data_IF_880315934282
#
_entry.id   IF_880315934282
#
_cell.length_a   1.000
_cell.length_b   1.000
_cell.length_c   1.000
_cell.angle_alpha   90.00
_cell.angle_beta   90.00
_cell.angle_gamma   90.00
#
_symmetry.space_group_name_H-M   'P 1'
#
loop_
_entity.id
_entity.type
_entity.pdbx_description
1 polymer ?
#
# COMPACT_ATOMS: atom_id res chain seq x y z
N UNK A 1 -19.39 5.23 29.79
CA UNK A 1 -19.05 3.84 29.76
C UNK A 1 -19.80 3.54 28.40
N UNK A 2 -18.85 2.33 27.59
CA UNK A 2 -19.27 2.05 26.32
C UNK A 2 -20.15 1.00 26.28
N UNK A 3 -21.12 0.72 25.87
CA UNK A 3 -21.80 -0.31 25.44
C UNK A 3 -22.58 -0.84 24.54
N UNK A 4 -22.83 -2.40 24.99
CA UNK A 4 -22.92 -2.57 23.30
C UNK A 4 -24.17 -2.67 22.64
N UNK A 5 -24.83 -2.22 23.49
CA UNK A 5 -26.35 -1.92 22.85
C UNK A 5 -26.74 -0.31 21.69
N UNK A 6 -25.11 -0.11 22.14
CA UNK A 6 -25.44 1.52 21.14
C UNK A 6 -24.86 1.44 20.57
N UNK A 7 -24.65 0.01 19.25
CA UNK A 7 -24.05 0.01 18.15
C UNK A 7 -24.87 -0.69 17.33
N UNK A 8 -24.66 -0.42 16.12
CA UNK A 8 -23.75 0.66 15.54
C UNK A 8 -23.90 1.92 15.72
N UNK A 9 -23.18 2.41 15.67
CA UNK A 9 -22.82 4.08 16.48
C UNK A 9 -23.54 5.02 14.90
N UNK A 10 -24.44 5.95 15.15
CA UNK A 10 -24.78 6.89 14.12
C UNK A 10 -24.04 8.07 14.14
N UNK A 11 -23.32 7.89 13.45
CA UNK A 11 -22.19 9.35 12.91
C UNK A 11 -22.63 10.24 12.22
N UNK A 12 -24.23 10.28 11.73
CA UNK A 12 -24.57 11.03 10.35
C UNK A 12 -25.72 11.94 11.03
N UNK A 13 -25.67 13.22 10.67
CA UNK A 13 -24.97 14.34 9.98
C UNK A 13 -23.91 14.21 10.64
N UNK A 14 -23.08 14.72 10.34
CA UNK A 14 -21.57 14.42 10.92
C UNK A 14 -21.44 16.50 11.74
N UNK A 15 -20.95 16.34 12.38
CA UNK A 15 -20.43 17.33 13.63
C UNK A 15 -19.79 17.82 13.85
N UNK A 16 -18.86 19.24 13.02
CA UNK A 16 -17.56 18.72 13.29
C UNK A 16 -16.97 19.89 14.47
N UNK A 17 -16.03 19.72 14.90
CA UNK A 17 -14.95 20.43 16.27
C UNK A 17 -13.77 20.31 15.95
N UNK A 18 -13.02 21.24 16.22
CA UNK A 18 -11.52 21.71 16.21
C UNK A 18 -11.07 20.46 17.27
N UNK A 19 -9.52 20.45 17.03
CA UNK A 19 -9.03 19.49 17.69
C UNK A 19 -8.15 20.72 18.56
N UNK A 20 -8.15 20.21 20.23
CA UNK A 20 -7.18 21.21 21.05
C UNK A 20 -6.38 21.99 20.75
N UNK A 21 -5.06 21.30 19.57
CA UNK A 21 -3.83 21.48 19.33
C UNK A 21 -4.02 22.50 18.03
N UNK A 22 -5.36 22.39 17.37
CA UNK A 22 -5.65 23.17 15.84
C UNK A 22 -6.65 24.40 16.40
N UNK A 23 -7.10 24.60 17.09
CA UNK A 23 -8.06 25.53 18.07
C UNK A 23 -7.50 26.78 17.81
N UNK A 24 -6.51 27.64 17.86
CA UNK A 24 -6.21 28.84 17.34
C UNK A 24 -5.84 28.72 16.29
N UNK A 25 -5.36 27.81 15.11
CA UNK A 25 -5.25 27.91 13.62
C UNK A 25 -6.76 28.20 12.98
N UNK A 26 -7.71 27.63 13.76
CA UNK A 26 -9.11 27.59 13.25
C UNK A 26 -9.34 28.62 13.32
N UNK A 27 -9.58 29.15 14.35
CA UNK A 27 -10.03 30.60 14.68
C UNK A 27 -9.05 31.57 14.22
N UNK A 28 -7.76 31.39 13.79
CA UNK A 28 -7.39 32.61 12.88
C UNK A 28 -8.28 32.22 11.49
N UNK A 29 -8.40 31.38 10.75
CA UNK A 29 -8.48 30.50 9.81
C UNK A 29 -10.13 31.35 9.53
N UNK A 30 -11.17 31.42 10.27
CA UNK A 30 -12.25 31.67 10.59
C UNK A 30 -12.34 33.02 10.69
N UNK A 31 -11.54 34.27 11.24
CA UNK A 31 -11.49 35.35 11.39
C UNK A 31 -10.98 36.11 9.90
N UNK A 32 -10.25 35.44 9.23
CA UNK A 32 -9.57 35.80 8.20
C UNK A 32 -10.77 35.65 6.62
N UNK A 33 -11.66 34.19 6.65
CA UNK A 33 -12.58 34.18 5.96
C UNK A 33 -13.63 35.27 6.47
N UNK A 34 -13.72 35.91 7.48
CA UNK A 34 -14.92 36.58 7.67
C UNK A 34 -14.47 38.23 7.41
N UNK A 35 -13.49 38.52 6.74
CA UNK A 35 -12.90 39.86 6.95
C UNK A 35 -13.78 40.69 5.80
N UNK A 36 -14.17 42.02 6.00
CA UNK A 36 -14.94 42.37 4.81
C UNK A 36 -14.44 42.85 3.74
N UNK A 37 -12.85 42.55 3.78
CA UNK A 37 -11.93 43.16 2.42
C UNK A 37 -11.71 41.88 1.49
N UNK A 38 -12.12 40.65 2.41
CA UNK A 38 -12.19 39.29 1.35
C UNK A 38 -13.21 39.29 0.55
N UNK A 39 -13.33 39.21 -0.74
CA UNK A 39 -14.24 38.99 -1.72
C UNK A 39 -14.83 37.81 -1.73
N UNK A 40 -13.45 37.26 -2.20
CA UNK A 40 -13.35 35.49 -2.64
C UNK A 40 -12.75 34.68 -1.66
N UNK A 41 -12.79 33.65 -1.66
CA UNK A 41 -11.91 32.27 -1.44
C UNK A 41 -11.43 31.52 -2.27
N UNK A 42 -9.18 31.12 -2.25
CA UNK A 42 -8.98 30.13 -2.97
C UNK A 42 -8.94 29.35 -2.14
N UNK A 43 -9.72 27.75 -3.00
CA UNK A 43 -9.36 26.90 -2.34
C UNK A 43 -8.58 26.11 -2.80
N UNK A 44 -6.99 25.74 -2.49
CA UNK A 44 -6.20 25.41 -2.87
C UNK A 44 -5.42 23.64 -2.52
N UNK A 45 -6.20 23.00 -1.65
CA UNK A 45 -6.06 21.77 -1.15
C UNK A 45 -5.96 21.00 -2.27
N UNK A 46 -5.39 19.80 -2.01
CA UNK A 46 -4.56 18.96 -2.41
C UNK A 46 -5.54 18.41 -4.00
N UNK A 47 -5.51 17.95 -5.27
CA UNK A 47 -6.38 18.13 -6.45
C UNK A 47 -7.16 16.57 -6.19
N UNK A 48 -7.26 16.24 -4.86
CA UNK A 48 -7.78 14.79 -4.87
C UNK A 48 -9.67 14.87 -3.97
N UNK A 49 -10.30 13.68 -3.56
CA UNK A 49 -10.96 13.48 -3.26
C UNK A 49 -10.75 14.16 -1.74
N UNK A 50 -9.47 13.63 -1.14
CA UNK A 50 -9.44 14.21 0.55
C UNK A 50 -8.86 15.75 0.85
N UNK A 51 -8.29 15.96 -0.48
CA UNK A 51 -8.15 17.60 0.13
C UNK A 51 -9.08 18.39 -0.24
N UNK A 52 -10.17 17.77 -1.17
CA UNK A 52 -11.29 18.21 -2.02
C UNK A 52 -11.66 18.60 -0.16
N UNK A 53 -12.43 17.70 1.03
CA UNK A 53 -13.11 17.56 1.89
C UNK A 53 -12.50 18.11 2.98
N UNK A 54 -11.05 18.10 2.98
CA UNK A 54 -10.20 18.77 4.20
C UNK A 54 -10.60 20.96 4.34
N UNK A 55 -10.78 20.88 3.13
CA UNK A 55 -10.73 22.13 2.99
C UNK A 55 -12.44 22.74 3.02
N UNK A 56 -13.12 22.11 2.28
CA UNK A 56 -14.57 22.52 2.04
C UNK A 56 -14.95 22.01 3.74
N UNK A 57 -14.95 20.90 4.66
CA UNK A 57 -15.01 21.41 6.06
C UNK A 57 -15.13 22.40 6.38
N UNK A 58 -13.51 22.52 6.87
CA UNK A 58 -13.26 24.75 7.43
C UNK A 58 -14.27 25.54 6.98
N UNK A 59 -14.77 25.08 5.57
CA UNK A 59 -15.53 26.69 5.01
C UNK A 59 -16.80 25.49 5.79
N UNK A 60 -17.12 24.77 5.48
CA UNK A 60 -18.65 24.58 6.11
C UNK A 60 -18.32 24.63 7.74
N UNK A 61 -17.71 25.04 8.29
CA UNK A 61 -17.61 24.93 9.69
C UNK A 61 -17.40 27.12 10.10
N UNK A 62 -16.60 26.72 9.33
CA UNK A 62 -16.73 28.90 9.58
C UNK A 62 -18.37 29.15 9.06
N UNK A 63 -19.02 28.99 8.66
CA UNK A 63 -20.39 29.17 7.86
C UNK A 63 -19.91 30.06 7.01
N UNK A 64 -19.09 29.81 5.78
CA UNK A 64 -18.39 30.66 4.47
C UNK A 64 -19.59 30.55 3.65
N UNK A 65 -20.27 31.97 3.46
CA UNK A 65 -21.31 32.04 2.35
C UNK A 65 -19.99 32.70 1.16
N UNK A 66 -19.09 33.42 1.12
CA UNK A 66 -18.58 33.66 -0.31
C UNK A 66 -18.51 32.77 -1.09
N UNK A 67 -17.78 33.56 -2.30
CA UNK A 67 -17.33 32.57 -3.48
C UNK A 67 -16.04 31.49 -3.08
N UNK A 68 -16.39 30.64 -3.56
CA UNK A 68 -15.22 30.01 -3.56
C UNK A 68 -14.58 29.20 -5.01
N UNK A 69 -13.53 29.56 -5.40
CA UNK A 69 -12.65 29.34 -6.43
C UNK A 69 -11.62 28.12 -5.90
N UNK A 70 -11.48 26.92 -7.33
CA UNK A 70 -10.97 25.50 -6.65
C UNK A 70 -9.40 25.92 -7.79
N UNK A 71 -8.88 25.38 -7.32
CA UNK A 71 -7.53 25.43 -8.18
C UNK A 71 -6.79 24.38 -7.40
N UNK A 72 -6.28 23.47 -8.89
CA UNK A 72 -5.68 22.34 -8.59
C UNK A 72 -4.16 22.20 -9.43
N UNK A 73 -3.63 22.38 -8.02
CA UNK A 73 -1.85 21.85 -8.22
C UNK A 73 -1.30 20.97 -8.17
N UNK A 74 -1.02 20.00 -9.48
CA UNK A 74 -0.90 18.64 -9.26
C UNK A 74 0.66 18.55 -9.58
N UNK A 75 1.37 19.91 -9.25
CA UNK A 75 2.92 19.93 -9.56
C UNK A 75 3.09 21.16 -8.78
N UNK A 76 4.52 21.16 -7.50
CA UNK A 76 4.91 22.36 -7.03
C UNK A 76 5.91 22.93 -7.91
N UNK A 77 6.39 22.93 -9.65
CA UNK A 77 7.14 23.67 -10.16
C UNK A 77 6.44 25.27 -10.48
N UNK A 78 6.79 26.20 -10.56
CA UNK A 78 6.24 27.49 -10.60
C UNK A 78 5.58 27.09 -11.92
N UNK A 79 6.18 27.15 -13.07
CA UNK A 79 4.95 26.98 -14.42
C UNK A 79 3.96 26.48 -14.20
N UNK A 80 3.67 25.11 -13.04
CA UNK A 80 2.11 24.38 -12.83
C UNK A 80 1.32 25.35 -12.11
N UNK A 81 2.12 26.12 -11.26
CA UNK A 81 1.02 26.48 -10.15
C UNK A 81 0.72 27.87 -10.91
N UNK A 82 1.68 28.98 -11.59
CA UNK A 82 1.12 29.65 -12.24
C UNK A 82 -0.16 29.27 -12.81
N UNK A 83 -0.05 28.53 -13.94
CA UNK A 83 -1.11 27.60 -14.62
C UNK A 83 -2.44 27.04 -14.51
N UNK A 84 -2.03 27.06 -13.03
CA UNK A 84 -3.28 26.52 -12.13
C UNK A 84 -4.09 27.57 -11.53
N UNK A 85 -3.38 28.57 -11.05
CA UNK A 85 -3.52 29.72 -10.56
C UNK A 85 -4.32 30.81 -11.64
N UNK A 86 -4.26 30.70 -13.01
CA UNK A 86 -4.58 31.21 -14.05
C UNK A 86 -5.96 30.65 -14.44
N UNK A 87 -6.24 30.05 -14.36
CA UNK A 87 -7.53 28.75 -14.32
C UNK A 87 -8.54 28.45 -13.03
N UNK A 88 -9.19 29.16 -12.03
CA UNK A 88 -9.36 28.87 -11.28
C UNK A 88 -10.74 28.68 -11.68
N UNK A 89 -11.36 27.16 -10.95
CA UNK A 89 -12.85 26.76 -11.18
C UNK A 89 -13.22 26.87 -10.34
N UNK A 90 -15.22 26.74 -10.76
CA UNK A 90 -16.39 27.09 -9.43
C UNK A 90 -16.15 25.91 -8.33
N UNK A 91 -15.68 25.94 -7.18
CA UNK A 91 -15.69 24.79 -6.11
C UNK A 91 -16.96 24.27 -6.05
N UNK A 92 -17.97 24.06 -6.38
CA UNK A 92 -19.36 23.66 -6.77
C UNK A 92 -19.26 22.19 -7.80
N UNK A 93 -18.46 22.96 -8.43
CA UNK A 93 -18.46 21.68 -9.82
C UNK A 93 -17.06 20.62 -9.09
N UNK A 94 -16.94 20.59 -7.66
CA UNK A 94 -15.76 19.54 -7.02
C UNK A 94 -17.06 18.74 -6.07
N UNK A 95 -18.13 19.13 -5.90
CA UNK A 95 -19.00 18.82 -4.91
C UNK A 95 -19.04 16.90 -4.87
N UNK A 96 -18.79 16.34 -6.02
CA UNK A 96 -19.30 14.90 -6.31
C UNK A 96 -17.63 14.49 -5.33
N UNK A 97 -16.08 14.97 -5.67
CA UNK A 97 -15.03 14.54 -5.13
C UNK A 97 -15.61 14.89 -3.29
N UNK A 98 -16.21 15.94 -2.55
CA UNK A 98 -16.43 16.14 -1.56
C UNK A 98 -17.27 14.87 -0.97
N UNK A 99 -18.52 14.77 -1.73
CA UNK A 99 -19.67 13.53 -1.07
C UNK A 99 -19.02 12.15 -0.84
N UNK A 100 -17.83 11.64 -1.86
CA UNK A 100 -16.98 10.65 -2.24
C UNK A 100 -16.36 10.74 -0.66
N UNK A 101 -15.55 11.20 -0.21
CA UNK A 101 -14.41 11.43 0.94
C UNK A 101 -15.09 11.30 1.97
N UNK A 102 -16.28 12.05 2.29
CA UNK A 102 -17.04 12.46 3.33
C UNK A 102 -17.73 10.84 3.80
N UNK A 103 -18.64 9.93 2.40
CA UNK A 103 -19.00 9.21 2.85
C UNK A 103 -17.73 8.11 3.14
N UNK A 104 -16.90 8.36 2.78
CA UNK A 104 -15.85 7.17 3.47
C UNK A 104 -15.03 7.24 4.56
N UNK A 105 -15.10 8.51 5.28
CA UNK A 105 -14.90 8.83 6.35
C UNK A 105 -15.75 8.63 7.37
N UNK A 106 -17.11 9.09 6.94
CA UNK A 106 -18.08 8.53 7.74
C UNK A 106 -18.34 6.88 8.31
N UNK A 107 -18.31 6.63 6.88
CA UNK A 107 -18.76 4.48 6.51
C UNK A 107 -17.06 3.91 7.38
N UNK A 108 -15.80 4.59 7.47
CA UNK A 108 -14.51 4.50 8.47
C UNK A 108 -14.59 4.62 9.77
N UNK A 109 -15.16 5.90 10.43
CA UNK A 109 -15.34 6.06 11.26
C UNK A 109 -16.47 5.15 12.19
N UNK A 110 -17.92 5.25 11.45
CA UNK A 110 -18.56 4.13 11.92
C UNK A 110 -18.44 2.66 12.33
N UNK A 111 -17.45 2.00 10.96
CA UNK A 111 -16.97 0.89 11.29
C UNK A 111 -16.29 0.63 12.39
N UNK A 112 -14.61 1.44 12.14
CA UNK A 112 -14.15 1.26 13.84
C UNK A 112 -14.26 1.48 14.45
N UNK A 113 -15.38 2.28 15.05
CA UNK A 113 -15.30 2.77 16.13
C UNK A 113 -16.43 1.77 17.13
N UNK A 114 -17.16 1.52 15.99
CA UNK A 114 -18.15 0.09 16.52
C UNK A 114 -17.33 -1.06 16.85
N UNK A 115 -16.55 -1.50 15.77
CA UNK A 115 -15.88 -3.00 16.06
C UNK A 115 -15.01 -2.41 16.92
N UNK A 116 -14.52 -2.00 17.52
CA UNK A 116 -13.35 -1.25 18.58
C UNK A 116 -14.42 -1.01 19.53
N UNK A 117 -15.70 -0.83 19.99
CA UNK A 117 -16.22 -0.70 20.94
C UNK A 117 -16.70 -2.52 21.02
N UNK A 118 -17.43 -2.98 19.98
CA UNK A 118 -17.85 -4.38 19.98
C UNK A 118 -16.91 -5.47 20.49
N UNK A 119 -15.13 -5.22 20.00
CA UNK A 119 -13.87 -6.38 20.68
C UNK A 119 -13.73 -5.62 22.06
N UNK A 120 -14.05 -4.39 22.35
CA UNK A 120 -12.84 -4.24 23.69
C UNK A 120 -14.16 -4.14 24.28
N UNK A 121 -15.16 -4.39 24.34
CA UNK A 121 -15.89 -4.31 25.50
C UNK A 121 -16.34 -5.77 26.35
N UNK A 122 -16.21 -7.30 25.64
CA UNK A 122 -16.01 -8.48 26.04
C UNK A 122 -14.67 -8.80 26.45
N UNK A 123 -13.48 -8.16 25.96
CA UNK A 123 -12.34 -8.37 26.01
C UNK A 123 -11.79 -8.10 27.30
N UNK A 124 -12.44 -6.24 28.03
CA UNK A 124 -12.53 -5.57 29.10
C UNK A 124 -13.05 -6.80 30.19
N UNK A 125 -14.23 -7.66 29.99
CA UNK A 125 -15.35 -8.24 30.93
C UNK A 125 -14.22 -9.44 31.36
N UNK A 126 -13.75 -9.81 29.86
CA UNK A 126 -12.72 -10.58 31.23
C UNK A 126 -10.61 -10.70 31.20
N UNK A 127 -11.11 -9.31 31.55
CA UNK A 127 -9.76 -8.96 32.55
C UNK A 127 -9.14 -7.50 31.27
N UNK A 128 -9.34 -8.14 30.02
CA UNK A 128 -8.09 -7.20 29.41
C UNK A 128 -8.04 -5.21 29.46
N UNK A 129 -7.19 -4.95 29.74
CA UNK A 129 -6.97 -3.38 30.14
C UNK A 129 -6.81 -2.44 29.05
N UNK A 130 -6.63 -2.93 27.58
CA UNK A 130 -6.76 -2.24 26.64
C UNK A 130 -7.74 -1.68 25.64
N UNK A 131 -7.22 -1.31 24.81
CA UNK A 131 -8.74 -1.01 23.27
C UNK A 131 -7.78 -2.01 22.38
N UNK A 132 -9.13 -2.95 21.85
CA UNK A 132 -8.88 -3.98 20.92
C UNK A 132 -9.18 -2.89 19.38
N UNK A 133 -8.27 -1.78 18.98
CA UNK A 133 -8.40 -0.97 17.94
C UNK A 133 -8.57 -2.06 16.60
N UNK A 134 -9.85 -1.99 15.45
CA UNK A 134 -10.31 -1.80 14.56
C UNK A 134 -10.12 -1.30 13.50
N UNK A 135 -10.15 -0.93 12.26
CA UNK A 135 -9.84 -0.33 11.50
C UNK A 135 -10.02 -1.00 9.93
N UNK A 136 -10.43 -0.61 9.11
CA UNK A 136 -10.25 -0.93 8.08
C UNK A 136 -9.28 -1.31 6.70
N UNK A 137 -8.27 -0.46 6.82
CA UNK A 137 -6.91 -0.80 6.73
C UNK A 137 -6.07 -1.65 7.60
N UNK A 138 -5.96 -1.07 9.11
CA UNK A 138 -5.21 -1.44 10.00
C UNK A 138 -5.02 -2.79 10.15
N UNK A 139 -6.25 -3.43 10.47
CA UNK A 139 -6.89 -4.79 10.64
C UNK A 139 -6.15 -5.87 9.56
N UNK A 140 -6.30 -5.75 8.27
CA UNK A 140 -5.88 -6.11 7.65
C UNK A 140 -4.42 -6.90 7.39
N UNK A 141 -3.70 -5.13 7.75
CA UNK A 141 -2.46 -5.46 7.20
C UNK A 141 -1.85 -5.68 8.64
N UNK A 142 -2.51 -5.49 10.04
CA UNK A 142 -2.07 -6.38 10.64
C UNK A 142 -2.07 -7.89 10.51
N UNK A 143 -3.11 -8.31 10.05
CA UNK A 143 -3.41 -9.53 9.77
C UNK A 143 -1.92 -10.28 9.13
N UNK A 144 -1.49 -9.73 7.85
CA UNK A 144 -0.48 -9.99 6.88
C UNK A 144 0.69 -10.07 7.68
N UNK A 145 0.81 -8.94 8.82
CA UNK A 145 2.19 -9.09 9.51
C UNK A 145 2.09 -10.06 10.39
N UNK A 146 0.96 -10.42 11.12
CA UNK A 146 0.63 -11.84 11.92
C UNK A 146 0.92 -13.54 11.53
N UNK A 147 0.29 -13.28 10.27
CA UNK A 147 0.52 -14.74 9.11
C UNK A 147 1.90 -14.76 8.53
N UNK A 148 2.37 -13.97 8.29
CA UNK A 148 3.85 -13.37 7.86
C UNK A 148 4.85 -13.63 9.07
N UNK A 149 4.34 -13.70 10.62
CA UNK A 149 5.05 -13.40 11.46
C UNK A 149 5.30 -15.19 12.12
N UNK A 150 3.76 -15.61 11.74
CA UNK A 150 3.73 -17.02 12.24
C UNK A 150 4.59 -18.03 11.44
N UNK A 151 4.28 -17.31 10.43
CA UNK A 151 4.96 -18.64 8.43
C UNK A 151 6.24 -18.33 9.01
N UNK A 152 7.21 -17.54 9.55
CA UNK A 152 8.36 -17.85 9.82
C UNK A 152 8.77 -18.22 10.95
N UNK A 153 8.17 -18.03 12.02
CA UNK A 153 8.47 -18.96 13.01
C UNK A 153 8.00 -20.42 12.71
N UNK A 154 7.42 -21.05 12.60
CA UNK A 154 6.67 -22.43 11.95
C UNK A 154 7.61 -22.58 10.56
N UNK A 155 8.74 -21.93 10.43
CA UNK A 155 9.34 -22.25 9.18
C UNK A 155 10.38 -23.27 9.66
N UNK A 156 10.51 -24.41 8.46
CA UNK A 156 11.58 -25.74 8.83
C UNK A 156 12.31 -25.54 7.51
N UNK A 157 13.60 -25.15 8.04
CA UNK A 157 14.45 -25.48 6.65
C UNK A 157 14.02 -26.55 5.88
N UNK A 158 14.43 -26.26 4.67
CA UNK A 158 14.21 -27.32 3.50
C UNK A 158 15.30 -27.18 2.69
N UNK A 159 16.35 -28.44 2.63
CA UNK A 159 16.71 -28.30 1.02
C UNK A 159 16.24 -28.65 -0.22
N UNK A 160 16.20 -28.21 -1.51
CA UNK A 160 16.16 -28.50 -2.64
C UNK A 160 17.45 -29.19 -3.33
N UNK A 161 17.21 -29.99 -4.09
CA UNK A 161 18.44 -30.42 -4.94
C UNK A 161 18.26 -30.10 -6.09
N UNK A 162 19.38 -29.58 -6.78
CA UNK A 162 19.83 -29.47 -8.92
C UNK A 162 20.82 -30.84 -8.41
N UNK A 163 21.21 -30.95 -10.47
CA UNK A 163 22.07 -31.68 -10.92
C UNK A 163 22.84 -31.25 -11.84
N UNK A 164 24.26 -31.17 -12.10
CA UNK A 164 24.56 -30.69 -12.85
C UNK A 164 25.44 -31.91 -13.82
N UNK A 165 24.89 -31.85 -15.19
CA UNK A 165 26.51 -32.85 -15.51
C UNK A 165 27.61 -32.47 -15.84
N UNK A 166 28.74 -32.33 -16.27
CA UNK A 166 30.12 -32.87 -16.85
C UNK A 166 30.45 -33.18 -17.89
N UNK A 167 30.17 -33.16 -19.30
CA UNK A 167 30.52 -33.96 -20.16
C UNK A 167 31.64 -33.63 -20.90
N UNK A 168 32.78 -34.30 -21.18
CA UNK A 168 33.95 -34.07 -21.60
C UNK A 168 33.53 -34.57 -23.03
N UNK A 169 34.10 -34.00 -24.09
CA UNK A 169 34.65 -33.91 -25.78
C UNK A 169 35.73 -33.34 -26.11
N UNK A 170 36.66 -34.53 -26.46
CA UNK A 170 37.71 -34.23 -26.64
C UNK A 170 38.73 -33.41 -25.27
N UNK A 171 38.85 -32.70 -25.28
CA UNK A 171 39.94 -31.59 -24.88
C UNK A 171 38.61 -30.56 -23.55
N UNK A 172 38.00 -30.47 -24.20
CA UNK A 172 36.34 -29.56 -23.64
C UNK A 172 35.47 -30.01 -22.61
N UNK A 173 35.16 -29.60 -21.83
CA UNK A 173 34.47 -29.76 -20.69
C UNK A 173 32.52 -29.10 -21.14
N UNK A 174 31.93 -29.60 -21.15
CA UNK A 174 30.52 -29.11 -21.52
C UNK A 174 30.16 -29.14 -20.19
N UNK A 175 29.65 -27.98 -19.25
CA UNK A 175 28.75 -28.15 -18.16
C UNK A 175 26.86 -27.91 -18.35
N UNK A 176 26.77 -28.62 -18.00
CA UNK A 176 24.73 -28.82 -18.74
C UNK A 176 23.91 -29.15 -17.06
N UNK A 177 23.41 -28.09 -17.18
CA UNK A 177 22.43 -28.39 -15.83
C UNK A 177 20.79 -29.19 -16.07
N UNK A 178 20.84 -30.04 -15.40
CA UNK A 178 19.11 -31.07 -15.11
C UNK A 178 18.15 -30.53 -15.15
N UNK A 179 17.87 -30.58 -16.22
CA UNK A 179 15.96 -30.37 -16.62
C UNK A 179 15.14 -30.94 -15.94
N UNK A 180 14.37 -31.13 -15.40
CA UNK A 180 13.55 -32.21 -14.15
C UNK A 180 12.73 -32.61 -16.19
N UNK A 181 12.56 -34.20 -16.08
CA UNK A 181 11.50 -35.03 -16.55
C UNK A 181 9.72 -34.63 -15.93
N UNK A 182 9.27 -35.19 -16.35
CA UNK A 182 8.03 -35.84 -16.28
C UNK A 182 7.70 -36.80 -14.86
N UNK A 183 8.54 -37.75 -14.75
CA UNK A 183 8.83 -38.54 -13.64
C UNK A 183 9.60 -38.21 -12.61
N UNK A 184 9.87 -36.68 -12.85
CA UNK A 184 10.75 -36.49 -11.24
C UNK A 184 10.02 -35.78 -10.18
N UNK A 185 10.14 -36.32 -9.13
CA UNK A 185 9.74 -36.55 -8.06
C UNK A 185 9.66 -35.08 -7.73
N UNK A 186 8.54 -33.82 -8.43
CA UNK A 186 9.05 -32.63 -7.90
C UNK A 186 7.88 -32.06 -6.63
N UNK A 187 8.23 -31.15 -5.82
CA UNK A 187 7.37 -30.74 -4.89
C UNK A 187 7.42 -28.78 -5.01
N UNK A 188 6.53 -28.49 -5.37
CA UNK A 188 6.26 -27.08 -5.91
C UNK A 188 8.04 -26.30 -7.22
N UNK A 189 8.09 -27.36 -7.94
CA UNK A 189 8.90 -27.39 -9.07
C UNK A 189 10.21 -27.56 -8.34
N UNK A 190 10.21 -28.21 -7.50
CA UNK A 190 11.68 -28.34 -6.55
C UNK A 190 12.13 -29.75 -6.08
N UNK A 191 13.08 -30.43 -6.46
CA UNK A 191 13.25 -31.76 -5.50
C UNK A 191 14.13 -31.50 -4.76
N UNK A 192 13.00 -32.42 -3.91
CA UNK A 192 13.68 -32.63 -2.23
C UNK A 192 13.89 -33.41 -2.01
N UNK A 193 13.85 -35.03 -2.65
CA UNK A 193 14.21 -36.08 -2.02
C UNK A 193 15.85 -36.44 -2.82
N UNK A 194 16.55 -36.16 -1.77
CA UNK A 194 18.23 -36.15 -2.09
C UNK A 194 18.25 -37.76 -2.11
N UNK A 195 17.68 -38.91 -1.89
CA UNK A 195 18.23 -40.58 -2.40
C UNK A 195 17.74 -40.44 -4.07
N UNK A 196 16.42 -39.98 -4.18
CA UNK A 196 16.37 -40.11 -5.80
C UNK A 196 16.82 -39.00 -6.68
N UNK A 197 17.64 -38.04 -6.03
CA UNK A 197 18.76 -37.21 -6.56
C UNK A 197 19.99 -37.90 -6.63
N UNK A 198 20.87 -37.99 -5.80
CA UNK A 198 21.81 -39.29 -5.93
C UNK A 198 21.73 -40.31 -6.61
N UNK A 199 20.70 -41.61 -6.66
CA UNK A 199 20.24 -42.45 -7.44
C UNK A 199 20.56 -41.95 -8.89
N UNK A 200 19.54 -40.65 -9.31
CA UNK A 200 19.54 -40.33 -10.66
C UNK A 200 20.91 -40.17 -11.13
N UNK A 201 21.60 -39.26 -10.53
CA UNK A 201 23.13 -38.99 -10.33
C UNK A 201 24.15 -39.84 -11.17
N UNK A 202 23.43 -40.76 -10.03
CA UNK A 202 24.79 -42.49 -10.25
C UNK A 202 23.84 -43.47 -11.20
N UNK A 203 23.06 -43.47 -11.67
CA UNK A 203 22.40 -43.80 -12.65
C UNK A 203 23.07 -43.06 -14.20
N UNK A 204 23.54 -41.97 -13.95
CA UNK A 204 23.77 -40.83 -15.41
C UNK A 204 25.56 -40.95 -15.65
N UNK A 205 26.10 -41.29 -14.71
CA UNK A 205 27.42 -41.33 -14.29
C UNK A 205 27.97 -42.05 -15.41
N UNK A 206 29.16 -41.29 -16.39
CA UNK A 206 29.87 -42.36 -17.44
C UNK A 206 28.88 -42.84 -18.39
N UNK A 207 27.82 -42.10 -18.45
CA UNK A 207 27.07 -42.49 -19.64
C UNK A 207 27.07 -41.37 -20.84
N UNK A 208 27.18 -41.90 -22.17
CA UNK A 208 27.44 -40.86 -23.00
C UNK A 208 26.16 -40.40 -23.27
N UNK A 209 25.87 -38.90 -23.74
CA UNK A 209 25.05 -38.00 -23.91
C UNK A 209 25.17 -37.53 -25.30
N UNK A 210 23.99 -37.38 -26.07
CA UNK A 210 24.18 -36.21 -26.95
C UNK A 210 23.39 -35.01 -27.51
N UNK A 211 24.00 -34.16 -27.91
CA UNK A 211 23.21 -32.95 -28.28
C UNK A 211 21.99 -33.11 -28.83
N UNK A 212 20.86 -32.82 -28.45
CA UNK A 212 19.22 -33.17 -29.54
C UNK A 212 19.34 -31.70 -30.29
N UNK A 213 19.60 -30.19 -29.37
CA UNK A 213 19.50 -28.81 -30.45
C UNK A 213 20.24 -28.08 -29.87
N UNK A 214 21.30 -27.36 -30.48
CA UNK A 214 21.85 -26.44 -30.62
C UNK A 214 20.83 -24.99 -30.79
N UNK A 215 20.73 -24.08 -30.29
CA UNK A 215 20.06 -22.87 -30.96
C UNK A 215 21.03 -21.77 -30.16
N UNK A 216 21.05 -20.37 -31.03
CA UNK A 216 21.68 -19.34 -30.70
C UNK A 216 20.60 -18.11 -31.19
N UNK A 217 20.06 -17.38 -29.32
CA UNK A 217 18.76 -16.55 -29.63
C UNK A 217 19.93 -15.11 -28.83
N UNK A 218 19.34 -14.56 -30.08
CA UNK A 218 19.62 -12.96 -29.81
C UNK A 218 18.67 -12.50 -28.61
N UNK A 219 19.46 -12.52 -27.67
CA UNK A 219 18.24 -11.57 -26.49
C UNK A 219 18.52 -9.83 -26.30
N UNK A 220 17.47 -9.62 -26.54
CA UNK A 220 17.56 -7.72 -26.30
C UNK A 220 17.20 -7.71 -25.19
N UNK A 221 18.13 -6.95 -24.10
CA UNK A 221 17.44 -6.43 -22.33
C UNK A 221 17.88 -5.16 -22.92
N UNK A 222 16.28 -4.87 -22.87
CA UNK A 222 16.18 -3.27 -22.11
C UNK A 222 16.25 -2.73 -21.17
N UNK A 223 16.62 -1.18 -20.99
CA UNK A 223 17.07 -0.21 -20.47
C UNK A 223 16.82 -0.59 -18.74
N UNK A 224 16.87 -0.53 -17.75
CA UNK A 224 16.46 0.07 -16.35
C UNK A 224 15.51 1.11 -17.10
N UNK A 225 14.04 0.90 -16.25
CA UNK A 225 13.49 1.89 -15.97
C UNK A 225 13.92 3.05 -15.21
N UNK A 226 13.99 4.41 -15.16
CA UNK A 226 14.57 5.69 -14.02
C UNK A 226 14.08 5.17 -12.88
N UNK A 227 14.29 5.50 -11.73
CA UNK A 227 13.84 5.45 -10.36
C UNK A 227 12.80 6.64 -10.35
N UNK A 228 11.72 6.12 -9.45
CA UNK A 228 10.64 6.70 -9.00
C UNK A 228 11.23 7.17 -8.10
N UNK A 229 10.40 7.95 -7.04
CA UNK A 229 11.18 8.51 -5.45
C UNK A 229 11.17 7.37 -4.94
N UNK A 230 10.36 6.66 -4.60
CA UNK A 230 10.51 5.50 -3.53
C UNK A 230 11.30 4.55 -4.03
N UNK A 231 11.58 4.14 -5.00
CA UNK A 231 12.41 3.19 -5.66
C UNK A 231 13.95 3.43 -5.36
N UNK A 232 14.28 4.99 -5.72
CA UNK A 232 15.36 5.81 -5.46
C UNK A 232 15.88 5.78 -3.49
N UNK A 233 15.08 5.69 -2.93
CA UNK A 233 14.57 5.94 -1.84
C UNK A 233 15.09 4.49 -0.83
N UNK A 234 14.51 3.51 -1.67
CA UNK A 234 14.94 2.16 -0.97
C UNK A 234 16.24 1.72 -1.78
N UNK A 235 16.93 2.11 -2.93
CA UNK A 235 17.82 1.44 -3.22
C UNK A 235 19.03 2.42 -2.39
N UNK A 236 18.80 4.10 -2.52
CA UNK A 236 19.57 4.32 -1.39
C UNK A 236 20.02 4.33 -0.17
N UNK A 237 19.07 3.93 0.66
CA UNK A 237 18.75 2.99 1.97
C UNK A 237 19.89 1.93 1.66
N UNK A 238 19.72 0.84 1.02
CA UNK A 238 20.18 -0.44 0.75
C UNK A 238 21.60 -0.34 0.08
N UNK A 239 22.03 0.63 -0.23
CA UNK A 239 23.39 1.18 -0.48
C UNK A 239 24.50 1.83 0.44
N UNK A 240 23.51 2.75 0.99
CA UNK A 240 24.37 3.81 2.19
C UNK A 240 23.97 3.77 3.49
N UNK A 241 23.62 2.19 3.70
CA UNK A 241 23.04 2.18 5.73
C UNK A 241 24.41 2.25 6.46
#
# INVERSE_FOLDING_TARGET
>A
EWKIETLPLRLYPVKYQPVESAEKQVKTIIELIRRADVTEIIHAGDPDDEGQLLVDEVLEYAGNTKPVKRVLINDNTLPAVKKALANPKNNRDFRGLYLKALARSVADAIYGLSMTRAYTIPARAKGYKGTLSVGRVQTPILGLIVNRTRANKNHKSSFYYTMTGHFQRGVDVIRANWKPGEFAPLTDRKLLDKAWANGTAASLAGKPATVEAAATDDKKTAAPLPFNLVRLQQYMNKKFK
#
